data_IF_949161560012
#
_entry.id   IF_949161560012
#
_cell.length_a   1.000
_cell.length_b   1.000
_cell.length_c   1.000
_cell.angle_alpha   90.00
_cell.angle_beta   90.00
_cell.angle_gamma   90.00
#
_symmetry.space_group_name_H-M   'P 1'
#
loop_
_entity.id
_entity.type
_entity.pdbx_description
1 polymer ?
#
# COMPACT_ATOMS: atom_id res chain seq x y z
N UNK A 1 28.94 10.70 6.95
CA UNK A 1 27.14 11.51 7.15
C UNK A 1 27.15 11.98 8.41
N UNK A 2 26.52 13.14 8.60
CA UNK A 2 26.52 14.13 9.55
C UNK A 2 25.24 13.41 9.98
N UNK A 3 25.18 13.14 11.59
CA UNK A 3 23.95 12.32 12.40
C UNK A 3 23.15 13.73 13.00
N UNK A 4 22.23 13.49 12.92
CA UNK A 4 20.95 14.92 12.90
C UNK A 4 20.77 14.77 14.53
N UNK A 5 20.36 16.16 15.28
CA UNK A 5 20.38 16.53 16.03
C UNK A 5 19.15 15.56 17.19
N UNK A 6 19.73 14.90 17.98
CA UNK A 6 18.10 13.96 18.60
C UNK A 6 17.71 14.80 19.77
N UNK A 7 16.33 14.82 19.91
CA UNK A 7 15.96 15.43 21.30
C UNK A 7 16.10 14.55 22.31
N UNK A 8 15.83 15.04 23.22
CA UNK A 8 15.62 14.18 24.94
C UNK A 8 15.56 12.51 25.06
N UNK A 9 14.16 12.40 24.25
CA UNK A 9 13.23 11.66 23.99
C UNK A 9 13.84 10.92 22.77
N UNK A 10 14.62 10.93 22.03
CA UNK A 10 14.71 10.17 20.78
C UNK A 10 16.59 9.88 21.19
N UNK A 11 17.71 10.83 21.87
CA UNK A 11 18.56 10.06 22.57
C UNK A 11 18.02 8.66 23.69
N UNK A 12 17.22 9.11 24.45
CA UNK A 12 17.16 7.93 25.15
C UNK A 12 16.58 6.86 24.57
N UNK A 13 15.97 7.01 23.60
CA UNK A 13 15.83 5.30 22.90
C UNK A 13 16.63 4.83 22.38
N UNK A 14 17.04 5.97 20.97
CA UNK A 14 18.29 5.66 20.66
C UNK A 14 19.77 5.27 20.58
N UNK A 15 20.07 6.33 21.85
CA UNK A 15 21.57 6.16 22.12
C UNK A 15 21.54 5.06 23.65
N UNK A 16 20.57 5.32 24.37
CA UNK A 16 20.45 4.65 25.80
C UNK A 16 19.50 3.61 26.38
N UNK A 17 19.48 3.09 25.08
CA UNK A 17 18.75 1.78 24.51
C UNK A 17 17.62 1.48 24.92
N UNK A 18 16.82 2.71 25.07
CA UNK A 18 15.98 3.03 26.23
C UNK A 18 14.13 2.24 25.33
N UNK A 19 12.69 2.16 25.38
CA UNK A 19 12.17 1.50 24.49
C UNK A 19 10.67 2.82 24.58
N UNK A 20 10.24 2.80 23.34
CA UNK A 20 9.05 3.63 23.83
C UNK A 20 7.52 3.14 24.33
N UNK A 21 6.84 3.71 24.85
CA UNK A 21 5.67 2.93 25.44
C UNK A 21 5.15 2.25 24.08
N UNK A 22 4.19 0.82 24.09
CA UNK A 22 3.60 0.38 23.61
C UNK A 22 2.29 1.22 23.70
N UNK A 23 2.13 1.09 22.11
CA UNK A 23 1.06 1.84 21.13
C UNK A 23 1.50 3.64 21.04
N UNK A 24 2.23 4.07 21.71
CA UNK A 24 1.79 5.33 21.21
C UNK A 24 2.97 5.87 20.15
N UNK A 25 3.88 4.86 19.38
CA UNK A 25 4.76 5.16 18.59
C UNK A 25 3.73 5.94 16.89
N UNK A 26 4.04 6.96 16.66
CA UNK A 26 3.74 6.93 15.13
C UNK A 26 3.70 6.38 14.04
N UNK A 27 4.70 5.38 13.69
CA UNK A 27 4.20 4.45 12.92
C UNK A 27 3.95 2.70 13.40
N UNK A 28 3.14 2.52 14.45
CA UNK A 28 2.44 1.71 15.11
C UNK A 28 1.40 1.02 14.19
N UNK A 29 0.37 2.26 13.68
CA UNK A 29 -0.23 1.51 12.45
C UNK A 29 -0.46 2.47 11.04
N UNK A 30 0.61 2.97 11.18
CA UNK A 30 1.85 3.01 9.72
C UNK A 30 1.32 2.11 8.64
N UNK A 31 0.76 1.92 7.66
CA UNK A 31 1.03 1.34 6.24
C UNK A 31 0.96 2.18 4.65
N UNK A 32 1.75 3.41 5.19
CA UNK A 32 1.75 3.80 3.64
C UNK A 32 3.23 3.57 3.45
N UNK A 33 3.39 3.38 1.49
CA UNK A 33 3.87 2.60 0.94
C UNK A 33 4.94 3.73 0.89
N UNK A 34 6.36 3.05 1.27
CA UNK A 34 7.61 4.35 1.50
C UNK A 34 8.50 3.37 1.81
N UNK A 35 9.89 3.93 2.58
CA UNK A 35 10.54 3.17 3.30
C UNK A 35 10.75 4.22 4.97
N UNK A 36 11.54 3.18 5.00
CA UNK A 36 11.39 3.46 6.86
C UNK A 36 13.02 3.69 7.21
N UNK A 37 13.52 4.87 7.38
CA UNK A 37 15.03 5.22 7.24
C UNK A 37 15.22 5.43 8.80
N UNK A 38 16.79 5.28 9.37
CA UNK A 38 17.48 5.58 10.43
C UNK A 38 17.10 6.92 10.59
N UNK A 39 16.60 7.26 11.88
CA UNK A 39 16.42 8.84 12.28
C UNK A 39 17.54 9.43 12.61
N UNK A 40 18.61 8.95 13.17
CA UNK A 40 19.87 9.62 13.11
C UNK A 40 20.81 9.43 11.84
N UNK A 41 21.04 8.40 11.35
CA UNK A 41 21.51 8.74 10.25
C UNK A 41 21.22 8.59 8.77
N UNK A 42 19.51 8.70 8.53
CA UNK A 42 18.97 8.28 7.58
C UNK A 42 19.04 7.26 6.89
N UNK A 43 20.19 6.12 7.22
CA UNK A 43 19.86 4.78 6.47
C UNK A 43 18.66 4.22 5.58
N UNK A 44 18.58 3.62 5.03
CA UNK A 44 17.29 3.44 4.72
C UNK A 44 17.05 1.40 5.40
N UNK A 45 16.11 1.18 6.27
CA UNK A 45 16.50 -0.17 7.20
C UNK A 45 15.37 -1.13 6.97
N UNK A 46 13.94 -0.72 6.57
CA UNK A 46 12.93 -1.48 5.97
C UNK A 46 12.11 -0.73 4.77
N UNK A 47 11.57 -1.70 4.46
CA UNK A 47 10.28 -1.67 3.22
C UNK A 47 8.85 -1.21 3.79
N UNK A 48 8.24 -0.58 3.75
CA UNK A 48 7.06 -0.91 4.01
C UNK A 48 6.09 -2.00 3.57
N UNK A 49 6.07 -2.41 2.22
CA UNK A 49 6.16 -3.92 2.25
C UNK A 49 6.21 -5.23 3.51
N UNK A 50 7.56 -5.00 3.89
CA UNK A 50 7.91 -5.97 4.93
C UNK A 50 6.89 -5.92 6.58
N UNK A 51 6.70 -4.49 6.37
CA UNK A 51 5.94 -3.89 7.78
C UNK A 51 4.24 -5.12 7.91
N UNK A 52 3.99 -5.21 9.01
CA UNK A 52 2.96 -6.04 8.88
C UNK A 52 2.14 -5.88 10.63
N UNK A 53 0.90 -5.98 10.21
CA UNK A 53 0.08 -5.82 11.98
C UNK A 53 0.38 -7.06 13.12
N UNK A 54 1.64 -6.86 13.70
CA UNK A 54 1.40 -7.40 15.19
C UNK A 54 0.85 -8.03 16.15
N UNK A 55 0.39 -6.36 16.53
CA UNK A 55 -0.62 -6.10 17.34
C UNK A 55 0.78 -5.82 18.94
N UNK A 56 1.73 -6.05 18.66
CA UNK A 56 2.50 -5.72 19.71
C UNK A 56 3.17 -4.66 20.55
N UNK A 57 2.42 -3.44 19.71
CA UNK A 57 2.13 -1.61 20.44
C UNK A 57 3.71 -1.10 20.14
N UNK A 58 4.22 -2.20 18.68
CA UNK A 58 5.25 -0.72 18.19
C UNK A 58 5.26 -1.42 16.78
N UNK A 59 5.72 -0.43 15.78
CA UNK A 59 6.03 -1.04 14.27
C UNK A 59 6.62 -2.57 14.40
N UNK A 60 6.33 -3.38 13.55
CA UNK A 60 6.72 -4.68 13.17
C UNK A 60 7.14 -5.11 11.57
N UNK A 61 7.90 -5.51 11.39
CA UNK A 61 8.43 -6.08 10.14
C UNK A 61 9.19 -7.01 10.07
N UNK A 62 8.98 -8.31 8.66
CA UNK A 62 9.15 -9.20 9.05
C UNK A 62 10.52 -9.77 8.07
N UNK A 63 11.41 -8.50 7.67
CA UNK A 63 12.36 -8.34 6.74
C UNK A 63 13.19 -7.11 7.07
N UNK A 64 14.25 -6.99 6.53
CA UNK A 64 15.23 -5.77 6.57
C UNK A 64 15.58 -5.62 5.47
N UNK A 65 15.66 -4.65 5.13
CA UNK A 65 16.99 -4.36 4.14
C UNK A 65 18.15 -5.01 3.95
N UNK A 66 18.79 -5.82 3.08
CA UNK A 66 19.73 -6.45 3.47
C UNK A 66 21.21 -5.90 3.68
N UNK A 67 21.80 -6.19 5.02
CA UNK A 67 22.27 -5.32 5.39
C UNK A 67 22.39 -4.12 5.87
N UNK A 68 20.87 -3.53 6.45
CA UNK A 68 20.57 -2.53 7.38
C UNK A 68 20.41 -2.23 8.76
N UNK A 69 20.55 -3.88 9.28
CA UNK A 69 20.20 -4.46 10.53
C UNK A 69 21.10 -5.26 10.97
N UNK A 70 22.11 -4.71 12.01
CA UNK A 70 22.60 -5.30 12.97
C UNK A 70 22.17 -6.11 14.08
N UNK A 71 22.53 -7.03 14.03
CA UNK A 71 21.77 -8.00 15.47
C UNK A 71 22.99 -8.34 16.51
N UNK A 72 22.55 -7.91 17.73
CA UNK A 72 23.21 -8.50 18.89
C UNK A 72 22.44 -8.75 20.41
N UNK A 73 23.13 -9.79 20.60
CA UNK A 73 22.89 -9.96 21.94
C UNK A 73 22.61 -9.49 23.22
N UNK A 74 21.77 -9.19 23.78
CA UNK A 74 21.54 -8.72 25.05
C UNK A 74 22.30 -8.90 26.53
N UNK A 75 22.43 -8.08 27.11
CA UNK A 75 23.15 -8.48 28.50
C UNK A 75 22.73 -9.60 29.40
N UNK A 76 21.72 -10.01 29.18
CA UNK A 76 20.62 -10.67 29.58
C UNK A 76 21.00 -12.35 29.10
N UNK A 77 21.09 -12.45 27.80
CA UNK A 77 21.80 -13.65 26.80
C UNK A 77 19.99 -14.14 26.36
N UNK A 78 19.22 -13.51 25.89
CA UNK A 78 17.72 -14.06 25.60
C UNK A 78 17.20 -13.25 24.63
N UNK A 79 17.12 -11.76 24.63
CA UNK A 79 16.87 -11.21 23.51
C UNK A 79 17.95 -10.84 22.64
N UNK A 80 17.57 -10.55 21.07
CA UNK A 80 18.19 -10.26 20.18
C UNK A 80 18.00 -8.42 19.79
N UNK A 81 19.05 -7.91 20.46
CA UNK A 81 19.25 -6.26 20.41
C UNK A 81 19.08 -6.08 18.67
N UNK A 82 18.33 -4.89 17.85
CA UNK A 82 18.77 -5.03 16.91
C UNK A 82 19.09 -3.13 16.59
N UNK A 83 20.10 -2.62 15.96
CA UNK A 83 20.60 -1.78 15.74
C UNK A 83 21.02 -1.35 14.14
N UNK A 84 21.04 0.09 14.06
CA UNK A 84 21.07 0.12 12.54
C UNK A 84 22.70 0.20 12.32
N UNK A 85 22.75 -0.52 11.22
CA UNK A 85 24.62 -1.16 10.87
C UNK A 85 25.45 -0.04 10.61
N UNK A 86 24.25 0.75 10.46
CA UNK A 86 25.26 2.39 9.74
C UNK A 86 25.72 3.33 10.98
N UNK A 87 24.85 3.07 11.70
CA UNK A 87 25.71 3.94 13.31
C UNK A 87 25.37 3.57 14.65
N UNK A 88 25.35 2.48 14.24
CA UNK A 88 25.03 1.74 15.75
C UNK A 88 23.40 2.10 16.73
N UNK A 89 22.85 3.20 15.94
CA UNK A 89 21.54 3.65 16.93
C UNK A 89 20.24 2.17 17.28
N UNK A 90 19.99 2.17 18.53
CA UNK A 90 19.05 1.26 19.16
C UNK A 90 17.79 1.41 18.08
N UNK A 91 17.37 0.15 17.79
CA UNK A 91 15.68 0.40 16.67
C UNK A 91 14.97 -0.43 18.05
N UNK A 92 15.12 -1.89 18.45
CA UNK A 92 14.55 -2.51 18.76
C UNK A 92 14.97 -3.84 19.20
N UNK A 93 14.25 -4.87 19.30
CA UNK A 93 14.62 -6.46 19.17
C UNK A 93 13.59 -7.48 18.03
N UNK A 94 14.09 -7.81 17.69
CA UNK A 94 13.92 -9.23 16.60
C UNK A 94 13.58 -10.20 17.84
N UNK A 95 12.74 -11.15 17.19
CA UNK A 95 11.93 -12.08 17.63
C UNK A 95 11.73 -13.39 16.53
N UNK A 96 12.57 -14.63 16.53
CA UNK A 96 12.10 -15.58 15.70
C UNK A 96 11.53 -16.53 16.60
N UNK A 97 10.66 -17.44 15.52
CA UNK A 97 9.95 -18.40 16.17
C UNK A 97 8.16 -18.45 16.49
N UNK A 98 7.69 -16.98 16.08
CA UNK A 98 6.29 -16.98 16.90
C UNK A 98 5.06 -17.36 15.60
N UNK A 99 5.72 -17.91 14.65
CA UNK A 99 4.69 -18.00 13.54
C UNK A 99 3.63 -17.19 13.19
N UNK A 100 4.15 -15.34 12.94
CA UNK A 100 3.07 -14.28 12.76
C UNK A 100 3.00 -14.05 11.37
N UNK A 101 4.13 -14.66 10.20
CA UNK A 101 4.38 -14.63 9.08
C UNK A 101 5.43 -15.85 8.44
N UNK A 102 5.09 -15.85 7.20
CA UNK A 102 6.02 -17.02 6.52
C UNK A 102 7.67 -16.98 6.94
N UNK A 103 8.22 -15.86 6.83
CA UNK A 103 9.49 -15.55 7.31
C UNK A 103 9.78 -16.05 8.57
N UNK A 104 8.70 -15.67 9.73
CA UNK A 104 8.87 -16.25 10.90
C UNK A 104 9.85 -15.27 11.77
N UNK A 105 9.81 -14.05 11.34
CA UNK A 105 10.98 -13.09 12.13
C UNK A 105 9.42 -12.22 12.34
N UNK A 106 10.05 -11.37 13.39
CA UNK A 106 9.57 -9.89 13.35
C UNK A 106 10.35 -9.34 14.49
N UNK A 107 10.30 -8.22 13.64
CA UNK A 107 11.18 -6.78 14.09
C UNK A 107 10.39 -5.76 14.83
N UNK A 108 10.18 -5.53 16.12
CA UNK A 108 9.79 -4.70 17.10
C UNK A 108 10.87 -3.99 16.91
N UNK A 109 10.41 -2.67 16.42
CA UNK A 109 10.63 -1.38 16.33
C UNK A 109 10.30 -0.34 17.15
N UNK A 110 11.43 0.48 17.63
CA UNK A 110 10.62 1.84 18.13
C UNK A 110 10.20 2.87 16.78
N UNK A 111 9.06 3.46 16.68
CA UNK A 111 8.97 4.14 15.92
C UNK A 111 9.85 5.38 15.40
N UNK A 112 10.31 6.13 17.46
CA UNK A 112 10.86 7.18 17.20
C UNK A 112 12.80 7.40 16.52
N UNK A 113 12.63 5.74 16.68
CA UNK A 113 13.97 5.22 15.79
C UNK A 113 14.36 5.59 14.18
N UNK A 114 13.52 5.71 13.81
CA UNK A 114 13.03 5.89 12.30
C UNK A 114 12.53 7.41 12.02
N UNK A 115 12.70 7.95 10.67
CA UNK A 115 11.54 8.40 10.20
C UNK A 115 11.07 7.67 8.72
N UNK A 116 9.96 8.27 7.84
CA UNK A 116 9.08 7.53 6.97
C UNK A 116 9.73 8.50 6.07
N UNK A 117 9.80 7.90 4.53
CA UNK A 117 10.00 8.56 3.60
C UNK A 117 8.88 7.83 2.49
N UNK A 118 7.94 8.31 2.01
CA UNK A 118 6.91 8.02 1.54
C UNK A 118 7.14 7.31 -0.10
N UNK A 119 6.86 6.75 -0.68
CA UNK A 119 7.13 6.59 -2.08
C UNK A 119 7.23 7.92 -3.09
N UNK A 120 6.44 8.57 -2.81
CA UNK A 120 6.65 9.98 -3.52
C UNK A 120 7.31 10.55 -3.36
N UNK A 121 7.53 10.79 -2.30
CA UNK A 121 8.87 11.49 -1.63
C UNK A 121 10.19 10.98 -2.25
N UNK A 122 10.30 9.59 -2.25
CA UNK A 122 11.69 8.90 -2.87
C UNK A 122 11.50 8.99 -4.30
N UNK A 123 10.74 9.14 -5.02
CA UNK A 123 11.07 9.46 -6.11
C UNK A 123 10.91 10.79 -6.45
N UNK A 124 10.37 11.97 -6.10
CA UNK A 124 10.94 13.55 -6.18
C UNK A 124 12.51 13.40 -5.45
N UNK A 125 13.28 12.87 -4.64
CA UNK A 125 14.70 12.67 -4.15
C UNK A 125 15.30 12.23 -5.77
N UNK A 126 14.79 11.77 -6.47
CA UNK A 126 15.35 10.76 -7.78
C UNK A 126 14.76 11.58 -9.03
N UNK A 127 14.37 12.54 -9.06
CA UNK A 127 13.91 13.47 -10.32
C UNK A 127 13.00 13.16 -10.92
N UNK A 128 12.29 12.10 -10.60
CA UNK A 128 11.03 11.43 -10.97
C UNK A 128 9.44 12.25 -10.24
N UNK A 129 8.47 12.12 -10.98
CA UNK A 129 7.07 12.61 -10.19
C UNK A 129 6.01 11.80 -10.16
N UNK A 130 5.95 10.27 -9.43
CA UNK A 130 5.50 9.54 -9.71
C UNK A 130 3.83 10.18 -9.63
N UNK A 131 3.18 9.29 -10.43
CA UNK A 131 1.48 9.71 -10.69
C UNK A 131 1.01 8.55 -9.67
N UNK A 132 -0.68 8.95 -9.62
CA UNK A 132 -1.68 8.02 -9.09
C UNK A 132 -2.73 8.11 -10.24
N UNK A 133 -3.27 6.79 -10.06
CA UNK A 133 -4.35 6.84 -10.96
C UNK A 133 -5.46 5.35 -10.31
N UNK A 134 -6.52 6.01 -10.43
CA UNK A 134 -7.57 5.06 -9.40
C UNK A 134 -8.91 4.55 -10.62
N UNK A 135 -8.82 3.13 -10.31
CA UNK A 135 -10.17 2.23 -10.69
C UNK A 135 -10.84 1.65 -9.58
N UNK A 136 -12.38 1.66 -10.07
CA UNK A 136 -13.09 0.75 -9.60
C UNK A 136 -13.02 -0.58 -10.56
N UNK A 137 -13.43 -1.64 -10.23
CA UNK A 137 -14.02 -2.98 -11.30
C UNK A 137 -14.39 -4.16 -10.49
N UNK A 138 -15.13 -4.09 -9.43
CA UNK A 138 -15.62 -5.00 -8.84
C UNK A 138 -14.77 -5.11 -7.33
N UNK A 139 -14.91 -6.43 -6.65
CA UNK A 139 -13.87 -6.64 -6.02
C UNK A 139 -12.16 -6.16 -5.61
N UNK A 140 -12.22 -5.35 -4.86
CA UNK A 140 -10.60 -4.77 -5.07
C UNK A 140 -9.82 -5.27 -4.98
N UNK A 141 -9.94 -6.69 -4.40
CA UNK A 141 -8.83 -7.35 -3.69
C UNK A 141 -8.22 -8.58 -5.57
N UNK A 142 -8.94 -8.15 -6.64
CA UNK A 142 -8.55 -8.43 -7.75
C UNK A 142 -8.09 -7.44 -7.62
N UNK A 143 -8.47 -6.68 -8.34
CA UNK A 143 -8.16 -5.20 -9.17
C UNK A 143 -6.74 -5.29 -8.98
N UNK A 144 -6.40 -4.90 -7.19
CA UNK A 144 -5.21 -4.42 -6.12
C UNK A 144 -4.19 -5.69 -6.59
N UNK A 145 -4.66 -7.27 -7.09
CA UNK A 145 -3.03 -7.77 -6.68
C UNK A 145 -2.99 -8.35 -8.39
N UNK A 146 -3.91 -7.70 -9.54
CA UNK A 146 -3.58 -7.83 -10.49
C UNK A 146 -2.92 -6.48 -11.44
N UNK A 147 -3.17 -5.28 -11.01
CA UNK A 147 -2.56 -3.90 -11.00
C UNK A 147 -0.97 -3.88 -10.30
N UNK A 148 -1.23 -4.56 -8.88
CA UNK A 148 0.21 -4.88 -7.99
C UNK A 148 1.32 -5.22 -9.48
N UNK A 149 1.03 -6.32 -10.35
CA UNK A 149 2.11 -7.29 -11.11
C UNK A 149 2.44 -6.42 -12.46
N UNK A 150 1.93 -4.92 -12.34
CA UNK A 150 2.16 -4.29 -13.78
C UNK A 150 3.40 -3.51 -13.27
N UNK A 151 4.39 -3.69 -14.66
CA UNK A 151 6.18 -3.35 -14.34
C UNK A 151 5.82 -1.46 -14.45
N UNK A 152 6.29 -0.98 -13.50
CA UNK A 152 6.72 0.51 -13.47
C UNK A 152 5.29 1.01 -12.52
N UNK A 153 4.69 0.03 -11.70
CA UNK A 153 4.04 0.33 -10.69
C UNK A 153 4.30 0.10 -9.22
N UNK A 154 4.37 1.16 -8.85
CA UNK A 154 5.17 1.43 -7.13
C UNK A 154 4.14 0.73 -6.14
N UNK A 155 3.04 0.89 -5.80
CA UNK A 155 2.06 0.29 -5.13
C UNK A 155 0.22 0.39 -5.67
N UNK A 156 -0.40 -0.76 -4.96
CA UNK A 156 -1.58 -0.16 -4.97
C UNK A 156 -2.07 -0.56 -3.66
N UNK A 157 -3.38 0.49 -3.44
CA UNK A 157 -3.80 0.26 -2.08
C UNK A 157 -5.46 0.10 -2.28
N UNK A 158 -5.88 -0.66 -1.94
CA UNK A 158 -7.42 -0.87 -1.73
C UNK A 158 -8.34 -0.42 -0.70
N UNK A 159 -9.51 1.09 -0.98
CA UNK A 159 -10.41 1.91 -0.66
C UNK A 159 -11.66 2.31 -1.19
N UNK A 160 -12.28 3.04 -0.83
CA UNK A 160 -13.72 3.38 -1.01
C UNK A 160 -13.56 4.94 -1.51
N UNK A 161 -14.40 4.82 -2.66
CA UNK A 161 -14.38 6.30 -3.57
C UNK A 161 -15.53 6.91 -3.98
N UNK A 162 -16.22 8.11 -4.29
CA UNK A 162 -17.04 8.28 -5.29
C UNK A 162 -18.57 8.42 -4.24
N UNK A 163 -18.70 7.99 -3.09
CA UNK A 163 -19.56 8.00 -2.26
C UNK A 163 -19.64 9.26 -1.49
N UNK A 164 -20.93 9.24 -0.90
CA UNK A 164 -20.64 10.55 0.33
C UNK A 164 -20.95 10.17 1.94
N UNK A 165 -20.62 9.11 2.20
CA UNK A 165 -19.96 9.08 4.13
C UNK A 165 -18.87 9.29 3.69
N UNK A 166 -18.11 10.02 5.05
CA UNK A 166 -16.22 9.76 4.87
C UNK A 166 -16.35 9.10 5.92
N UNK A 167 -14.62 8.84 6.09
CA UNK A 167 -14.47 7.99 6.68
C UNK A 167 -15.14 6.52 6.56
N UNK A 168 -15.49 5.85 5.47
CA UNK A 168 -16.45 4.78 5.73
C UNK A 168 -15.84 3.50 5.81
N UNK A 169 -16.59 2.30 6.66
CA UNK A 169 -16.27 1.56 6.85
C UNK A 169 -16.29 0.25 5.97
N UNK A 170 -15.74 -0.65 5.71
CA UNK A 170 -16.20 -1.83 5.04
C UNK A 170 -17.80 -2.23 5.20
N UNK A 171 -18.32 -2.37 6.61
CA UNK A 171 -19.49 -2.79 6.52
C UNK A 171 -20.88 -1.66 6.76
N UNK A 172 -20.43 -0.34 6.23
CA UNK A 172 -21.13 1.06 6.09
C UNK A 172 -21.48 0.88 4.34
N UNK A 173 -19.82 0.42 3.53
CA UNK A 173 -19.78 0.46 2.10
C UNK A 173 -20.98 -1.49 2.12
N UNK A 174 -20.65 -2.27 2.48
CA UNK A 174 -21.40 -3.35 2.16
C UNK A 174 -23.01 -2.99 2.94
N UNK A 175 -23.52 -2.20 3.57
CA UNK A 175 -24.97 -1.66 3.58
C UNK A 175 -26.16 -1.15 2.03
N UNK A 176 -24.66 -1.07 1.27
CA UNK A 176 -24.93 -0.10 -0.06
C UNK A 176 -25.38 1.33 0.13
N UNK A 177 -25.41 1.91 1.43
CA UNK A 177 -26.09 3.34 1.44
C UNK A 177 -25.29 4.03 1.48
N UNK A 178 -24.09 4.17 1.10
CA UNK A 178 -22.96 5.06 1.01
C UNK A 178 -22.32 5.60 -0.25
N UNK A 179 -23.33 4.71 -1.24
CA UNK A 179 -22.38 5.43 -2.41
C UNK A 179 -20.96 5.20 -2.92
N UNK A 180 -20.42 4.37 -2.05
CA UNK A 180 -18.73 4.09 -2.40
C UNK A 180 -18.95 3.22 -3.47
N UNK A 181 -17.98 3.46 -4.23
CA UNK A 181 -17.59 2.22 -5.09
C UNK A 181 -15.74 1.20 -4.31
N UNK A 182 -15.69 0.31 -4.28
CA UNK A 182 -14.42 -0.62 -3.92
C UNK A 182 -13.45 0.20 -5.52
N UNK A 183 -12.28 0.75 -4.84
CA UNK A 183 -11.15 1.29 -5.55
C UNK A 183 -9.85 1.19 -5.21
N UNK A 184 -9.08 1.76 -6.37
CA UNK A 184 -8.08 0.99 -5.87
C UNK A 184 -6.81 2.25 -6.29
N UNK A 185 -6.09 2.47 -5.35
CA UNK A 185 -4.95 3.85 -5.91
C UNK A 185 -4.02 3.00 -6.12
N UNK A 186 -3.63 3.47 -7.52
CA UNK A 186 -1.86 2.77 -8.56
C UNK A 186 -1.51 3.92 -7.87
N UNK A 187 -0.11 3.71 -7.49
CA UNK A 187 1.05 5.11 -7.67
C UNK A 187 1.81 4.33 -8.28
N UNK A 188 2.37 4.64 -9.44
CA UNK A 188 2.99 4.39 -10.85
C UNK A 188 4.37 5.27 -10.57
N UNK A 189 5.44 4.87 -11.32
CA UNK A 189 6.41 5.82 -12.48
C UNK A 189 6.15 6.12 -13.82
N UNK A 190 5.56 7.04 -13.98
CA UNK A 190 5.71 7.56 -15.46
C UNK A 190 6.46 7.41 -16.88
N UNK A 191 8.17 7.18 -15.88
CA UNK A 191 9.05 6.69 -16.87
C UNK A 191 9.10 4.98 -17.42
N UNK A 192 8.36 4.76 -16.96
CA UNK A 192 8.27 2.99 -16.83
C UNK A 192 6.98 2.47 -17.45
N UNK A 193 5.60 3.44 -16.96
CA UNK A 193 4.55 2.84 -17.27
C UNK A 193 3.68 3.92 -17.36
N UNK A 194 2.34 4.62 -18.22
CA UNK A 194 1.42 5.50 -18.38
C UNK A 194 0.15 4.77 -18.06
N UNK A 195 -0.79 5.92 -18.06
CA UNK A 195 -1.87 6.02 -17.79
C UNK A 195 -2.78 5.57 -18.74
N UNK A 196 -2.60 4.99 -19.72
CA UNK A 196 -3.33 4.83 -20.97
C UNK A 196 -2.72 3.08 -20.91
N UNK A 197 -1.63 2.70 -20.31
CA UNK A 197 -1.27 1.27 -20.05
C UNK A 197 -1.95 0.48 -19.03
N UNK A 198 -2.10 1.56 -18.05
CA UNK A 198 -3.23 1.16 -16.99
C UNK A 198 -4.54 0.74 -16.82
N UNK A 199 -4.72 1.92 -17.66
CA UNK A 199 -6.14 2.09 -17.82
C UNK A 199 -6.69 0.62 -19.01
N UNK A 200 -6.21 0.34 -19.72
CA UNK A 200 -6.13 -0.74 -20.65
C UNK A 200 -5.91 -2.07 -19.81
N UNK A 201 -4.93 -2.20 -18.61
CA UNK A 201 -4.91 -2.76 -17.82
C UNK A 201 -5.78 -3.35 -17.18
N UNK A 202 -6.44 -2.05 -16.52
CA UNK A 202 -7.91 -2.11 -15.84
C UNK A 202 -9.09 -3.20 -16.84
N UNK A 203 -9.07 -2.93 -17.87
CA UNK A 203 -10.57 -3.29 -18.89
C UNK A 203 -9.94 -4.60 -18.96
N UNK A 204 -9.17 -4.95 -19.21
CA UNK A 204 -8.34 -6.59 -19.43
C UNK A 204 -8.39 -7.44 -17.96
N UNK A 205 -8.59 -6.76 -16.98
CA UNK A 205 -8.51 -7.52 -15.38
C UNK A 205 -10.34 -7.52 -14.71
N UNK A 206 -10.89 -6.80 -15.78
CA UNK A 206 -12.38 -7.20 -15.20
C UNK A 206 -13.47 -7.25 -16.43
N UNK A 207 -14.67 -7.25 -16.10
CA UNK A 207 -15.74 -7.72 -16.97
C UNK A 207 -16.77 -5.94 -16.91
N UNK A 208 -15.96 -4.88 -18.41
CA UNK A 208 -16.71 -3.54 -18.03
C UNK A 208 -17.70 -4.09 -18.71
N UNK A 209 -18.82 -4.76 -19.01
CA UNK A 209 -19.85 -4.75 -19.71
C UNK A 209 -21.05 -5.00 -18.29
N UNK A 210 -20.03 -5.61 -17.06
CA UNK A 210 -21.60 -5.90 -16.27
C UNK A 210 -21.83 -5.10 -15.54
N UNK A 211 -22.82 -4.82 -15.18
CA UNK A 211 -23.69 -3.32 -14.94
C UNK A 211 -23.76 -3.22 -13.40
N UNK A 212 -24.03 -3.95 -12.27
CA UNK A 212 -24.21 -4.56 -11.09
C UNK A 212 -23.11 -5.16 -10.16
N UNK A 213 -21.87 -5.05 -10.34
CA UNK A 213 -21.00 -5.58 -10.06
C UNK A 213 -20.06 -6.65 -11.16
N UNK A 214 -19.24 -7.66 -10.42
CA UNK A 214 -18.22 -7.87 -10.93
C UNK A 214 -18.53 -9.78 -10.63
N UNK A 215 -18.22 -10.67 -11.57
CA UNK A 215 -18.35 -12.41 -11.87
C UNK A 215 -19.56 -12.55 -10.79
N UNK A 216 -19.27 -13.32 -9.66
CA UNK A 216 -20.77 -13.31 -8.70
C UNK A 216 -20.56 -12.41 -7.06
N UNK A 217 -19.58 -11.17 -7.38
CA UNK A 217 -19.68 -10.17 -6.60
C UNK A 217 -20.99 -9.24 -7.10
N UNK A 218 -22.26 -9.15 -6.56
CA UNK A 218 -23.10 -8.13 -7.04
C UNK A 218 -23.33 -7.21 -6.23
N UNK A 219 -23.61 -6.07 -6.72
CA UNK A 219 -23.92 -4.71 -5.74
C UNK A 219 -23.59 -3.45 -6.54
N UNK A 220 -23.78 -2.49 -6.10
CA UNK A 220 -23.55 -1.10 -6.60
C UNK A 220 -21.91 -0.54 -6.14
N UNK A 221 -21.43 -1.01 -5.17
CA UNK A 221 -20.32 -1.08 -4.49
C UNK A 221 -18.91 -1.66 -5.31
N UNK A 222 -19.47 -2.52 -6.61
CA UNK A 222 -18.70 -3.26 -7.13
C UNK A 222 -18.39 -3.09 -8.44
N UNK A 223 -19.36 -1.50 -9.15
CA UNK A 223 -19.27 -1.38 -9.94
C UNK A 223 -18.35 -0.67 -10.90
N UNK A 224 -18.12 -0.53 -12.26
CA UNK A 224 -16.91 -0.06 -13.05
C UNK A 224 -16.62 0.94 -13.13
N UNK A 225 -15.96 1.68 -12.93
CA UNK A 225 -15.41 3.25 -12.68
C UNK A 225 -13.70 3.64 -13.15
N UNK A 226 -13.74 4.48 -13.36
CA UNK A 226 -11.99 5.68 -13.57
C UNK A 226 -12.38 6.56 -13.17
N UNK A 227 -11.91 7.13 -12.20
CA UNK A 227 -11.66 8.11 -11.66
C UNK A 227 -10.29 9.10 -12.30
N UNK A 228 -10.30 10.22 -12.50
CA UNK A 228 -9.98 11.14 -13.87
C UNK A 228 -9.65 12.29 -12.45
N UNK A 229 -8.22 12.69 -12.30
CA UNK A 229 -7.40 13.76 -12.04
C UNK A 229 -7.45 15.31 -13.03
N UNK A 230 -7.89 14.92 -14.15
CA UNK A 230 -7.59 15.96 -15.54
C UNK A 230 -8.84 15.03 -16.51
N UNK A 231 -8.08 16.14 -17.60
CA UNK A 231 -9.12 16.22 -19.46
C UNK A 231 -8.46 15.37 -20.02
N UNK A 232 -6.87 14.82 -19.68
CA UNK A 232 -6.16 14.01 -20.74
C UNK A 232 -6.40 12.58 -20.24
N UNK A 233 -6.83 12.38 -18.32
CA UNK A 233 -6.68 10.97 -18.02
C UNK A 233 -8.34 10.33 -18.86
N UNK A 234 -9.24 12.19 -18.88
CA UNK A 234 -10.02 11.50 -19.27
C UNK A 234 -10.62 11.56 -20.48
N UNK A 235 -10.06 12.12 -21.56
CA UNK A 235 -10.03 11.31 -23.13
C UNK A 235 -9.40 10.17 -23.24
N UNK A 236 -8.34 9.43 -22.62
CA UNK A 236 -7.82 8.43 -22.40
C UNK A 236 -8.80 7.64 -22.11
N UNK A 237 -9.77 7.25 -21.31
CA UNK A 237 -10.58 6.57 -20.45
C UNK A 237 -11.73 6.76 -21.50
N UNK A 238 -12.09 7.62 -21.94
CA UNK A 238 -13.31 7.62 -23.21
C UNK A 238 -12.98 7.57 -24.14
N UNK A 239 -11.83 7.36 -25.30
CA UNK A 239 -10.93 6.74 -26.28
C UNK A 239 -11.03 5.12 -25.88
N UNK A 240 -10.30 4.46 -24.68
CA UNK A 240 -10.61 3.51 -24.78
C UNK A 240 -11.70 2.46 -24.75
N UNK A 241 -12.96 3.04 -23.48
CA UNK A 241 -14.07 2.69 -24.37
C UNK A 241 -14.61 2.66 -25.33
N UNK A 242 -14.72 3.91 -26.37
CA UNK A 242 -14.72 3.86 -27.70
C UNK A 242 -14.56 2.40 -28.53
N UNK A 243 -13.15 2.40 -27.86
CA UNK A 243 -12.59 1.23 -28.94
C UNK A 243 -12.92 -0.48 -28.42
N UNK A 244 -13.90 -0.40 -27.33
CA UNK A 244 -14.14 -1.51 -26.78
C UNK A 244 -15.64 -1.09 -27.38
N UNK A 245 -16.32 -0.28 -27.53
CA UNK A 245 -17.53 -0.53 -27.95
C UNK A 245 -17.37 -0.95 -29.61
N UNK A 246 -16.81 -0.44 -30.05
CA UNK A 246 -16.42 -0.63 -31.60
C UNK A 246 -15.95 -1.80 -31.93
N UNK A 247 -15.81 -2.96 -30.95
CA UNK A 247 -15.71 -3.90 -31.31
C UNK A 247 -16.75 -4.96 -30.78
N UNK A 248 -17.47 -4.08 -30.09
CA UNK A 248 -18.91 -4.87 -29.78
C UNK A 248 -19.52 -5.44 -28.71
N UNK A 249 -18.54 -4.68 -27.70
CA UNK A 249 -18.62 -4.50 -25.97
C UNK A 249 -19.67 -3.27 -25.66
N UNK A 250 -20.70 -3.74 -25.06
CA UNK A 250 -21.87 -3.05 -24.10
C UNK A 250 -21.15 -2.48 -22.91
N UNK A 251 -20.45 -1.37 -22.68
CA UNK A 251 -19.30 -0.91 -21.89
C UNK A 251 -20.14 -0.19 -20.83
N UNK A 252 -20.38 -0.69 -19.49
CA UNK A 252 -20.83 0.08 -17.92
C UNK A 252 -19.66 1.01 -17.40
N UNK A 253 -18.49 0.82 -17.83
CA UNK A 253 -17.67 1.87 -17.01
C UNK A 253 -17.82 3.30 -17.01
N UNK A 254 -18.29 3.91 -16.16
CA UNK A 254 -18.29 4.87 -16.04
C UNK A 254 -16.56 6.08 -15.42
N UNK A 255 -16.97 7.20 -16.26
CA UNK A 255 -15.28 8.23 -16.14
C UNK A 255 -16.16 9.53 -15.08
N UNK A 256 -15.80 8.94 -14.35
CA UNK A 256 -15.89 10.20 -12.90
C UNK A 256 -14.95 10.96 -12.29
N UNK A 257 -14.83 11.93 -12.47
CA UNK A 257 -14.11 13.33 -11.61
C UNK A 257 -13.41 12.97 -10.64
N UNK A 258 -12.60 13.11 -9.89
CA UNK A 258 -11.83 12.49 -8.59
C UNK A 258 -12.57 13.16 -7.74
N UNK A 259 -12.54 12.31 -6.80
CA UNK A 259 -13.06 11.77 -5.17
C UNK A 259 -12.32 12.22 -4.03
N UNK A 260 -12.73 12.57 -2.75
CA UNK A 260 -11.85 12.04 -1.73
C UNK A 260 -11.44 10.28 -2.00
N UNK A 261 -10.34 9.82 -1.74
CA UNK A 261 -10.11 8.07 -1.38
C UNK A 261 -9.94 8.22 -0.19
N UNK A 262 -10.67 6.59 0.48
CA UNK A 262 -10.62 6.43 1.73
C UNK A 262 -9.76 5.27 2.00
N UNK A 263 -8.98 5.23 2.37
CA UNK A 263 -8.27 3.73 2.24
C UNK A 263 -8.95 2.78 3.17
N UNK A 264 -9.15 1.45 2.54
CA UNK A 264 -9.85 0.46 3.52
C UNK A 264 -9.19 0.15 4.36
N UNK A 265 -9.64 -1.02 5.49
CA UNK A 265 -9.07 -1.30 6.83
C UNK A 265 -7.81 -2.59 6.33
N UNK A 266 -6.85 -2.63 7.22
CA UNK A 266 -5.80 -3.40 7.32
C UNK A 266 -5.91 -4.86 6.59
N UNK A 267 -7.06 -5.60 7.04
CA UNK A 267 -7.51 -6.62 6.52
C UNK A 267 -7.51 -7.07 4.84
N UNK A 268 -7.74 -6.00 4.18
CA UNK A 268 -8.07 -5.70 2.81
C UNK A 268 -7.07 -5.87 2.17
N UNK A 269 -6.21 -4.67 2.50
CA UNK A 269 -4.69 -4.58 2.00
C UNK A 269 -4.05 -5.87 1.58
N UNK A 270 -3.35 -6.36 0.22
CA UNK A 270 -2.95 -7.59 -0.06
C UNK A 270 -3.05 -8.58 0.15
N UNK A 271 -4.65 -8.47 0.01
CA UNK A 271 -5.28 -9.91 0.53
C UNK A 271 -4.97 -11.30 0.28
N UNK A 272 -4.69 -11.30 -1.18
CA UNK A 272 -4.48 -12.44 -2.38
C UNK A 272 -2.84 -12.73 -2.07
N UNK A 273 -1.97 -11.84 -1.84
CA UNK A 273 -0.67 -11.82 -1.26
C UNK A 273 -0.39 -12.18 0.24
N UNK A 274 -1.60 -11.99 1.48
CA UNK A 274 -1.29 -12.84 2.42
C UNK A 274 -1.89 -14.32 2.37
N UNK A 275 -2.59 -14.11 1.98
CA UNK A 275 -3.57 -15.38 1.74
C UNK A 275 -3.29 -16.79 0.97
N UNK A 276 -2.21 -16.29 -0.01
CA UNK A 276 -1.99 -17.09 -1.06
C UNK A 276 -3.34 -17.70 -1.50
N UNK A 277 -3.49 -16.84 -1.87
CA UNK A 277 -5.36 -17.23 -2.59
C UNK A 277 -4.98 -16.96 -3.86
N UNK A 278 -6.15 -17.35 -4.97
CA UNK A 278 -6.52 -16.76 -5.81
C UNK A 278 -7.56 -16.34 -6.49
N UNK A 279 -7.30 -14.85 -7.21
CA UNK A 279 -8.43 -14.51 -7.58
C UNK A 279 -9.69 -15.15 -8.03
N UNK A 280 -11.08 -15.00 -7.66
CA UNK A 280 -11.96 -15.54 -7.92
C UNK A 280 -13.02 -15.07 -8.99
N UNK A 281 -13.34 -13.38 -8.83
CA UNK A 281 -14.13 -13.00 -9.75
C UNK A 281 -13.18 -11.78 -10.85
N UNK A 282 -11.43 -11.82 -10.43
CA UNK A 282 -11.36 -11.47 -11.79
C UNK A 282 -9.87 -12.07 -12.24
N UNK A 283 -10.13 -12.02 -13.55
CA UNK A 283 -9.52 -12.70 -14.55
C UNK A 283 -8.52 -11.47 -15.84
N UNK A 284 -7.48 -12.20 -16.28
CA UNK A 284 -7.08 -11.49 -17.20
C UNK A 284 -7.54 -12.02 -18.66
N UNK A 285 -7.76 -10.86 -19.40
CA UNK A 285 -8.69 -11.35 -20.62
C UNK A 285 -7.94 -10.06 -21.50
N UNK A 286 -7.11 -10.76 -22.81
CA UNK A 286 -6.35 -9.19 -23.68
C UNK A 286 -7.82 -8.79 -24.66
N UNK A 287 -7.63 -7.34 -24.53
CA UNK A 287 -8.87 -6.63 -25.25
C UNK A 287 -8.17 -5.65 -26.45
N UNK A 288 -6.98 -5.25 -25.60
CA UNK A 288 -6.27 -4.40 -27.42
C UNK A 288 -5.32 -4.97 -27.48
#
# INVERSE_FOLDING_TARGET
MSNKTLTPEEQYVILQKGTERPFTGKYNEHFETGVYACKQCGAHLYRSEDKFPSHCGWPSFDDEIEGAVRREVDADGRRIEILCANCDGHLGHVFEGEMLTRKNVRHCVNSISMDFISAEELAQQQGGSLQTAYFAGGCFWGVEHLMQQQPGVVSVVSGYMGGHVDNPSYEQVCSKQTGHLEAVEVLYDPSQVDFETLAKLFFEIHDPTQEDGQGPDLGPQYGSAIFVHNDEERGVSEKLIALLENQGLDVVTRVLPMAQFWRAEEFHQDYYVRTGKVPYCHRYQKRF
#
